data_IF_847784624340
#
_entry.id   IF_847784624340
#
_cell.length_a   1.000
_cell.length_b   1.000
_cell.length_c   1.000
_cell.angle_alpha   90.00
_cell.angle_beta   90.00
_cell.angle_gamma   90.00
#
_symmetry.space_group_name_H-M   'P 1'
#
loop_
_entity.id
_entity.type
_entity.pdbx_description
1 polymer ?
#
# COMPACT_ATOMS: atom_id res chain seq x y z
N UNK A 1 12.15 12.58 -20.13
CA UNK A 1 11.06 11.64 -19.71
C UNK A 1 10.52 12.34 -18.27
N UNK A 2 9.26 12.23 -17.76
CA UNK A 2 9.65 13.19 -16.64
C UNK A 2 9.26 11.83 -15.21
N UNK A 3 10.47 12.36 -14.29
CA UNK A 3 10.58 11.64 -13.36
C UNK A 3 12.58 11.21 -13.78
N UNK A 4 13.01 10.52 -12.49
CA UNK A 4 14.08 9.41 -12.13
C UNK A 4 14.01 8.58 -13.28
N UNK A 5 14.92 8.01 -13.86
CA UNK A 5 14.84 6.83 -14.09
C UNK A 5 14.74 5.74 -13.07
N UNK A 6 14.05 4.43 -12.93
CA UNK A 6 14.13 3.96 -12.00
C UNK A 6 15.30 2.69 -11.02
N UNK A 7 15.82 3.14 -10.17
CA UNK A 7 17.04 2.17 -9.51
C UNK A 7 16.68 1.02 -8.87
N UNK A 8 17.06 -0.05 -8.77
CA UNK A 8 16.33 -0.91 -7.36
C UNK A 8 17.59 -1.11 -6.57
N UNK A 9 18.08 -0.36 -6.63
CA UNK A 9 18.90 -0.50 -5.64
C UNK A 9 18.57 0.98 -4.24
N UNK A 10 17.95 2.13 -4.77
CA UNK A 10 17.63 3.27 -4.28
C UNK A 10 16.47 3.46 -3.59
N UNK A 11 15.75 3.20 -2.90
CA UNK A 11 14.01 3.61 -2.27
C UNK A 11 14.04 4.83 -1.78
N UNK A 12 13.46 5.83 -2.62
CA UNK A 12 12.84 7.41 -2.85
C UNK A 12 12.24 7.19 -1.25
N UNK A 13 12.36 8.48 -0.59
CA UNK A 13 12.04 8.72 0.95
C UNK A 13 10.46 8.77 1.00
N UNK A 14 9.40 8.86 -0.06
CA UNK A 14 8.51 8.54 0.42
C UNK A 14 7.51 7.82 -0.82
N UNK A 15 7.16 7.01 -0.33
CA UNK A 15 6.47 5.47 -1.51
C UNK A 15 5.01 5.69 -1.01
N UNK A 16 4.51 6.95 -1.98
CA UNK A 16 3.06 6.32 -1.61
C UNK A 16 2.13 5.72 -3.07
N UNK A 17 1.21 5.39 -2.90
CA UNK A 17 0.65 4.78 -3.50
C UNK A 17 -0.60 5.59 -4.37
N UNK A 18 -1.52 5.43 -5.28
CA UNK A 18 -2.22 6.37 -5.61
C UNK A 18 -3.45 6.52 -4.43
N UNK A 19 -4.09 7.98 -4.91
CA UNK A 19 -5.38 8.38 -3.73
C UNK A 19 -5.85 7.52 -3.25
N UNK A 20 -6.79 6.26 -4.01
CA UNK A 20 -7.86 5.43 -3.64
C UNK A 20 -7.39 4.38 -3.13
N UNK A 21 -6.16 3.97 -3.36
CA UNK A 21 -5.27 3.62 -2.56
C UNK A 21 -4.99 3.55 -1.06
N UNK A 22 -5.07 4.51 -0.96
CA UNK A 22 -4.94 5.21 0.72
C UNK A 22 -5.11 4.33 1.88
N UNK A 23 -6.91 4.17 1.61
CA UNK A 23 -7.20 3.38 2.63
C UNK A 23 -6.39 2.06 3.00
N UNK A 24 -6.12 1.30 1.98
CA UNK A 24 -5.97 -0.27 2.01
C UNK A 24 -4.23 -0.10 3.05
N UNK A 25 -3.66 0.68 2.08
CA UNK A 25 -2.37 1.03 1.96
C UNK A 25 -2.04 1.15 3.84
N UNK A 26 -3.09 2.16 4.65
CA UNK A 26 -3.12 2.34 5.99
C UNK A 26 -3.52 1.29 6.92
N UNK A 27 -4.02 0.09 6.12
CA UNK A 27 -3.97 -0.97 6.88
C UNK A 27 -3.31 -2.04 6.68
N UNK A 28 -2.60 -1.72 5.61
CA UNK A 28 -1.37 -2.81 5.62
C UNK A 28 -0.08 -2.55 6.54
N UNK A 29 0.04 -1.19 6.64
CA UNK A 29 1.31 -0.91 7.36
C UNK A 29 0.60 -0.75 9.22
N UNK A 30 -0.49 -0.67 9.55
CA UNK A 30 -0.72 -0.69 11.06
C UNK A 30 -0.77 -2.26 11.19
N UNK A 31 -1.38 -2.83 10.39
CA UNK A 31 -1.45 -4.37 11.30
C UNK A 31 -0.22 -4.87 11.17
N UNK A 32 0.60 -5.85 12.32
CA UNK A 32 1.63 -7.09 12.30
C UNK A 32 2.00 -7.63 11.66
N UNK A 33 0.32 -8.62 11.67
CA UNK A 33 0.37 -9.75 11.01
C UNK A 33 -0.51 -9.82 9.37
N UNK A 34 0.48 -9.89 8.45
CA UNK A 34 0.18 -9.85 7.14
C UNK A 34 -0.62 -10.66 6.71
N UNK A 35 -1.83 -12.06 7.59
CA UNK A 35 -2.62 -12.46 7.00
C UNK A 35 -3.72 -11.58 7.63
N UNK A 36 -3.82 -11.40 9.04
CA UNK A 36 -4.63 -10.50 9.41
C UNK A 36 -5.18 -8.94 8.57
N UNK A 37 -4.00 -8.47 7.98
CA UNK A 37 -4.13 -7.17 7.35
C UNK A 37 -4.70 -7.82 5.48
N UNK A 38 -4.59 -8.86 5.29
CA UNK A 38 -5.08 -9.08 4.12
C UNK A 38 -6.62 -9.84 4.04
N UNK A 39 -6.98 -10.29 5.33
CA UNK A 39 -8.22 -10.25 5.84
C UNK A 39 -9.32 -8.98 6.24
N UNK A 40 -8.79 -8.50 6.53
CA UNK A 40 -9.14 -6.77 7.04
C UNK A 40 -9.63 -6.06 5.96
N UNK A 41 -8.64 -5.94 4.87
CA UNK A 41 -8.64 -5.95 3.31
C UNK A 41 -9.51 -6.21 2.65
N UNK A 42 -9.72 -7.43 2.81
CA UNK A 42 -11.35 -8.18 1.77
C UNK A 42 -12.48 -8.31 2.91
N UNK A 43 -12.88 -8.19 3.92
CA UNK A 43 -13.88 -7.94 4.49
C UNK A 43 -14.26 -6.35 4.52
N UNK A 44 -13.23 -5.42 4.10
CA UNK A 44 -13.73 -4.12 4.03
C UNK A 44 -14.05 -3.84 2.83
N UNK A 45 -13.43 -4.77 1.54
CA UNK A 45 -14.01 -4.04 0.31
C UNK A 45 -14.96 -5.17 -0.22
N UNK A 46 -15.56 -5.91 0.40
CA UNK A 46 -16.26 -7.18 -0.16
C UNK A 46 -17.93 -6.88 1.06
N UNK A 47 -17.98 -5.83 1.63
CA UNK A 47 -19.33 -5.30 2.20
C UNK A 47 -20.18 -4.71 1.36
N UNK A 48 -20.58 -5.04 0.35
CA UNK A 48 -21.39 -5.10 -0.23
C UNK A 48 -22.39 -6.45 -0.16
#
# INVERSE_FOLDING_TARGET
>A
MIGEPADPFATPLEILPEWYFFPVFQILRTVPNKLLGGVLKSVIINKE
#
